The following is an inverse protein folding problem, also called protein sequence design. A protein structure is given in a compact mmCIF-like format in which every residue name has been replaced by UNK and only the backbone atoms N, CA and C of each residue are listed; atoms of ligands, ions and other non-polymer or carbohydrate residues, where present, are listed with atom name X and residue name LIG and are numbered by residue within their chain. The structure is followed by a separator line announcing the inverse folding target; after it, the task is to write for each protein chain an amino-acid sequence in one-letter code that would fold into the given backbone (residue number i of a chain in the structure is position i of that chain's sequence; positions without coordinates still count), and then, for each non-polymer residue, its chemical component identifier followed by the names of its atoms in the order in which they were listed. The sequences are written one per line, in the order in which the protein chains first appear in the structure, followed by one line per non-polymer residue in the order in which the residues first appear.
data_IF_629085202575
#
_entry.id   IF_629085202575
#
_cell.length_a   1.000
_cell.length_b   1.000
_cell.length_c   1.000
_cell.angle_alpha   90.00
_cell.angle_beta   90.00
_cell.angle_gamma   90.00
#
_symmetry.space_group_name_H-M   'P 1'
#
loop_
_entity.id
_entity.type
_entity.pdbx_description
1 polymer ?
#
# COMPACT_ATOMS: atom_id res chain seq x y z
N UNK A 1 -1.06 -3.06 -8.82
CA UNK A 1 -0.55 -3.71 -8.09
C UNK A 1 -0.11 -4.77 -8.88
N UNK A 2 1.38 -5.21 -8.61
CA UNK A 2 2.63 -6.49 -9.09
C UNK A 2 2.14 -7.24 -8.07
N UNK A 3 1.80 -8.19 -9.05
CA UNK A 3 0.98 -9.82 -8.10
C UNK A 3 2.11 -11.03 -8.97
N UNK A 4 2.25 -12.37 -8.64
CA UNK A 4 2.84 -13.34 -9.23
C UNK A 4 2.65 -13.44 -10.65
N UNK A 5 3.54 -13.79 -11.76
CA UNK A 5 5.20 -14.51 -11.29
C UNK A 5 6.33 -13.56 -10.99
N UNK A 6 5.82 -12.02 -11.18
CA UNK A 6 7.13 -11.10 -11.15
C UNK A 6 7.42 -10.75 -9.19
N UNK A 7 6.53 -11.30 -8.37
CA UNK A 7 6.80 -11.28 -7.06
C UNK A 7 6.86 -13.12 -6.74
N UNK A 8 6.72 -13.42 -5.20
CA UNK A 8 6.61 -14.87 -4.72
C UNK A 8 5.19 -14.87 -5.15
N UNK A 9 4.74 -16.11 -5.12
CA UNK A 9 3.59 -16.72 -4.86
C UNK A 9 2.92 -16.54 -2.85
N UNK A 10 2.07 -15.74 -3.16
CA UNK A 10 1.17 -15.41 -1.84
C UNK A 10 1.69 -14.05 -1.22
N UNK A 11 2.26 -12.78 -2.44
CA UNK A 11 2.69 -11.34 -2.15
C UNK A 11 1.98 -10.63 -2.97
N UNK A 12 1.97 -9.70 -2.67
CA UNK A 12 1.68 -8.52 -3.70
C UNK A 12 2.37 -7.37 -3.36
N UNK A 13 2.95 -6.43 -4.76
CA UNK A 13 3.47 -5.32 -4.10
C UNK A 13 2.84 -4.06 -4.84
N UNK A 14 2.84 -2.98 -3.95
CA UNK A 14 2.88 -1.63 -4.47
C UNK A 14 3.82 -1.51 -5.02
N UNK A 15 3.67 -0.52 -6.24
CA UNK A 15 4.55 0.21 -7.17
C UNK A 15 4.17 1.84 -6.94
N UNK A 16 5.14 2.63 -6.22
CA UNK A 16 5.03 4.19 -6.49
C UNK A 16 5.84 4.81 -7.09
N UNK A 17 6.01 5.69 -8.02
CA UNK A 17 6.63 6.49 -8.77
C UNK A 17 6.71 7.64 -8.70
N UNK A 18 7.91 8.33 -7.87
CA UNK A 18 7.95 9.67 -7.13
C UNK A 18 9.81 10.29 -8.11
N UNK A 19 9.02 11.90 -8.43
CA UNK A 19 9.39 12.37 -9.61
C UNK A 19 9.81 13.90 -8.56
N UNK A 20 10.79 14.85 -9.22
CA UNK A 20 10.97 15.40 -8.67
C UNK A 20 9.63 17.31 -8.86
N UNK A 21 8.96 16.20 -9.13
CA UNK A 21 7.77 17.80 -9.58
C UNK A 21 6.82 17.35 -7.63
N UNK A 22 7.19 15.99 -7.47
CA UNK A 22 6.47 16.00 -5.86
C UNK A 22 7.05 16.85 -5.14
N UNK A 23 6.46 17.59 -4.09
CA UNK A 23 6.85 18.21 -2.59
C UNK A 23 6.58 17.38 -1.46
N UNK A 24 6.87 17.56 -0.87
CA UNK A 24 7.31 17.33 0.44
C UNK A 24 6.19 16.45 1.00
N UNK A 25 5.12 17.86 0.87
CA UNK A 25 3.93 17.63 1.64
C UNK A 25 2.75 16.43 0.95
N UNK A 26 3.49 16.29 -0.09
CA UNK A 26 2.42 15.13 -1.05
C UNK A 26 3.43 13.48 -0.55
N UNK A 27 3.97 13.88 -0.29
CA UNK A 27 5.06 12.17 0.00
C UNK A 27 4.24 12.28 1.70
N UNK A 28 4.16 13.39 2.39
CA UNK A 28 3.20 13.44 3.92
C UNK A 28 2.10 12.73 3.81
N UNK A 29 1.27 13.69 2.77
CA UNK A 29 0.06 13.23 2.06
C UNK A 29 -0.04 11.32 1.96
N UNK A 30 1.16 10.96 1.05
CA UNK A 30 1.03 9.46 0.51
C UNK A 30 1.35 8.58 2.11
N UNK A 31 2.12 9.39 3.11
CA UNK A 31 2.75 8.08 3.88
C UNK A 31 1.34 7.94 5.39
N UNK A 32 0.47 9.15 5.47
CA UNK A 32 -0.61 8.65 6.01
C UNK A 32 -1.67 7.86 4.96
N UNK A 33 -1.87 8.48 3.70
CA UNK A 33 -2.61 7.23 3.14
C UNK A 33 -2.39 5.77 3.26
N UNK A 34 -1.53 5.83 3.35
CA UNK A 34 -0.61 4.08 2.91
C UNK A 34 -0.65 3.75 4.64
N UNK A 35 -0.63 4.36 5.41
CA UNK A 35 -0.98 4.37 6.75
C UNK A 35 -2.48 3.72 7.22
N UNK A 36 -3.31 4.39 6.78
CA UNK A 36 -4.69 4.23 6.65
C UNK A 36 -5.03 3.23 6.36
N UNK A 37 -4.80 2.70 4.59
CA UNK A 37 -5.13 1.46 4.23
C UNK A 37 -4.35 0.76 4.74
N UNK A 38 -3.53 0.37 5.52
CA UNK A 38 -2.65 -0.55 6.02
C UNK A 38 -3.82 -1.05 7.19
N UNK A 39 -4.04 0.10 8.15
CA UNK A 39 -5.42 -0.46 9.33
C UNK A 39 -6.63 -0.92 8.78
N UNK A 40 -6.94 -0.53 7.29
CA UNK A 40 -8.31 -1.18 7.02
C UNK A 40 -8.05 -2.10 6.51
N UNK A 41 -6.80 -2.65 5.88
CA UNK A 41 -7.31 -3.83 5.41
C UNK A 41 -6.63 -5.26 6.48
N UNK A 42 -6.00 -4.57 8.04
CA UNK A 42 -5.71 -5.24 8.90
C UNK A 42 -7.74 -5.27 9.48
N UNK A 43 -8.24 -4.84 9.65
CA UNK A 43 -9.71 -4.91 10.32
C UNK A 43 -10.25 -5.93 9.30
N UNK A 44 -10.04 -5.42 7.63
CA UNK A 44 -11.24 -6.54 6.93
C UNK A 44 -10.83 -7.82 7.09
N UNK A 45 -9.82 -8.07 7.59
CA UNK A 45 -9.20 -9.24 7.23
C UNK A 45 -9.67 -9.88 8.82
N UNK A 46 -9.23 -9.25 9.79
CA UNK A 46 -10.04 -9.77 11.13
C UNK A 46 -11.69 -10.24 11.23
N UNK A 47 -12.75 -9.36 10.40
CA UNK A 47 -13.89 -9.45 10.17
C UNK A 47 -14.16 -10.57 8.94
N UNK A 48 -13.44 -10.83 8.45
CA UNK A 48 -13.46 -12.42 7.79
C UNK A 48 -13.23 -13.38 8.28
N UNK A 49 -12.42 -13.14 9.77
CA UNK A 49 -12.10 -14.56 10.61
C UNK A 49 -12.71 -14.77 11.32
N UNK A 50 -14.20 -14.16 11.70
CA UNK A 50 -15.82 -14.33 12.36
C UNK A 50 -16.47 -15.56 11.48
#
# INVERSE_FOLDING_TARGET
AIRPPTVPVGQARLRVTLSAAHTTEQVDQLLAALSQARHLVSESREGMAQ
#
